data_IF_052478867893
#
_entry.id   IF_052478867893
#
_cell.length_a   1.000
_cell.length_b   1.000
_cell.length_c   1.000
_cell.angle_alpha   90.00
_cell.angle_beta   90.00
_cell.angle_gamma   90.00
#
_symmetry.space_group_name_H-M   'P 1'
#
loop_
_entity.id
_entity.type
_entity.pdbx_description
1 polymer ?
#
# COMPACT_ATOMS: atom_id res chain seq x y z
N UNK A 1 -13.04 4.31 5.95
CA UNK A 1 -12.15 3.09 6.80
C UNK A 1 -10.85 2.64 5.67
N UNK A 2 -9.49 2.62 6.38
CA UNK A 2 -8.27 2.69 5.47
C UNK A 2 -7.99 1.33 5.13
N UNK A 3 -8.78 0.54 3.53
CA UNK A 3 -8.58 -0.50 3.30
C UNK A 3 -7.27 -1.18 2.95
N UNK A 4 -6.79 -1.77 3.82
CA UNK A 4 -5.62 -2.84 3.07
C UNK A 4 -5.57 -3.84 1.78
N UNK A 5 -4.88 -3.26 1.05
CA UNK A 5 -4.59 -4.08 -0.51
C UNK A 5 -3.66 -4.79 -0.65
N UNK A 6 -3.78 -5.83 -1.26
CA UNK A 6 -2.31 -6.23 -1.31
C UNK A 6 -1.92 -6.72 -3.08
N UNK A 7 -0.78 -6.50 -3.46
CA UNK A 7 -0.32 -6.48 -4.93
C UNK A 7 1.03 -7.34 -4.61
N UNK A 8 1.05 -8.16 -5.78
CA UNK A 8 1.91 -9.27 -6.13
C UNK A 8 3.10 -8.68 -7.26
N UNK A 9 4.10 -8.44 -6.50
CA UNK A 9 5.16 -7.63 -7.39
C UNK A 9 6.31 -9.16 -7.06
N UNK A 10 6.28 -9.57 -8.82
CA UNK A 10 7.83 -10.88 -8.56
C UNK A 10 7.49 -11.97 -7.73
N UNK A 11 6.08 -12.31 -7.74
CA UNK A 11 5.72 -13.45 -7.02
C UNK A 11 5.69 -13.13 -5.51
N UNK A 12 6.05 -12.10 -4.80
CA UNK A 12 5.77 -11.67 -3.52
C UNK A 12 4.79 -10.87 -3.00
N UNK A 13 3.57 -11.23 -2.39
CA UNK A 13 2.43 -10.26 -2.00
C UNK A 13 3.16 -9.55 -1.21
N UNK A 14 2.79 -7.71 -1.35
CA UNK A 14 3.22 -7.29 -0.45
C UNK A 14 1.51 -6.32 -0.11
N UNK A 15 1.23 -5.71 0.83
CA UNK A 15 0.73 -5.35 1.67
C UNK A 15 0.45 -3.86 2.18
N UNK A 16 -0.79 -3.56 0.95
CA UNK A 16 -0.48 -1.78 1.27
C UNK A 16 -1.77 -0.78 1.44
N UNK A 17 -1.73 0.29 2.07
CA UNK A 17 -2.84 1.36 2.20
C UNK A 17 -2.83 2.15 1.11
N UNK A 18 -4.29 2.38 0.68
CA UNK A 18 -4.46 3.10 -0.56
C UNK A 18 -4.86 4.48 0.24
N UNK A 19 -4.11 5.87 -0.07
CA UNK A 19 -4.44 7.06 0.83
C UNK A 19 -4.69 8.08 -0.44
N UNK A 20 -5.80 8.59 -0.23
CA UNK A 20 -6.05 9.88 -1.35
C UNK A 20 -5.32 10.96 -0.55
N UNK A 21 -5.12 11.48 -1.78
CA UNK A 21 -4.23 12.93 -1.22
C UNK A 21 -4.06 14.13 -2.60
N UNK A 22 -4.51 15.03 -1.92
CA UNK A 22 -4.76 16.56 -3.02
C UNK A 22 -3.04 16.88 -3.41
N UNK A 23 -2.83 16.50 -4.60
CA UNK A 23 -1.76 16.90 -5.40
C UNK A 23 -1.58 18.49 -5.88
N UNK A 24 -1.31 19.34 -4.68
CA UNK A 24 -0.97 21.32 -5.65
C UNK A 24 -0.48 21.45 -6.78
N UNK A 25 1.10 21.14 -7.39
CA UNK A 25 1.12 21.02 -8.61
C UNK A 25 0.12 20.70 -9.62
N UNK A 26 -0.69 19.38 -9.71
CA UNK A 26 -1.33 19.14 -10.70
C UNK A 26 -2.25 19.49 -10.30
N UNK A 27 -3.25 20.09 -9.54
CA UNK A 27 -4.32 20.70 -8.99
C UNK A 27 -5.56 19.42 -8.83
N UNK A 28 -4.92 18.23 -8.52
CA UNK A 28 -6.32 17.35 -8.27
C UNK A 28 -5.75 16.18 -7.55
N UNK A 29 -6.98 15.60 -7.24
CA UNK A 29 -6.57 14.09 -6.13
C UNK A 29 -6.08 13.25 -6.80
N UNK A 30 -5.11 12.50 -6.34
CA UNK A 30 -4.33 11.49 -6.52
C UNK A 30 -4.15 10.28 -5.16
N UNK A 31 -3.54 8.98 -5.63
CA UNK A 31 -3.47 8.36 -4.65
C UNK A 31 -2.30 7.85 -4.68
N UNK A 32 -1.52 7.58 -3.46
CA UNK A 32 -0.98 7.29 -2.68
C UNK A 32 -0.78 5.54 -2.26
N UNK A 33 0.16 4.60 -2.60
CA UNK A 33 0.06 3.46 -1.59
C UNK A 33 1.34 3.67 -0.84
N UNK A 34 0.93 3.22 0.25
CA UNK A 34 1.75 3.05 1.16
C UNK A 34 1.61 1.42 1.56
N UNK A 35 3.20 1.06 1.39
CA UNK A 35 3.48 -0.27 1.64
C UNK A 35 3.49 -0.82 3.26
N UNK A 36 2.97 -1.17 3.99
CA UNK A 36 2.52 -1.95 5.17
C UNK A 36 3.35 -3.09 5.86
N UNK A 37 3.77 -3.79 4.73
CA UNK A 37 4.17 -5.17 4.99
C UNK A 37 4.43 -5.88 3.59
N UNK A 38 4.46 -7.43 3.97
CA UNK A 38 4.08 -8.13 2.92
C UNK A 38 3.58 -9.69 3.69
N UNK A 39 2.92 -10.62 2.61
CA UNK A 39 2.48 -11.89 3.29
C UNK A 39 4.06 -13.17 2.62
N UNK A 40 4.66 -13.22 3.83
CA UNK A 40 5.18 -14.35 3.89
C UNK A 40 4.67 -15.95 4.39
N UNK A 41 4.70 -16.53 3.18
CA UNK A 41 4.06 -18.40 3.74
C UNK A 41 2.98 -18.02 4.10
N UNK A 42 1.90 -16.85 3.42
CA UNK A 42 0.61 -17.07 4.15
C UNK A 42 0.30 -16.41 5.00
N UNK A 43 1.11 -15.48 5.62
CA UNK A 43 1.64 -14.79 7.03
C UNK A 43 2.03 -13.41 6.80
N UNK A 44 1.16 -12.69 7.10
CA UNK A 44 1.65 -11.25 7.08
C UNK A 44 2.20 -10.71 8.02
N UNK A 45 3.65 -10.24 7.46
CA UNK A 45 4.80 -9.58 8.16
C UNK A 45 4.78 -7.69 7.77
N UNK A 46 4.55 -7.20 8.82
CA UNK A 46 4.37 -5.75 8.78
C UNK A 46 5.87 -5.33 8.56
N UNK A 47 5.89 -4.20 7.76
CA UNK A 47 7.36 -3.25 7.40
C UNK A 47 7.62 -2.80 9.34
N UNK A 48 8.92 -3.08 9.60
CA UNK A 48 9.54 -2.94 11.25
C UNK A 48 8.84 -1.09 10.60
N UNK A 49 8.22 -0.44 11.63
CA UNK A 49 8.07 1.07 11.43
C UNK A 49 8.92 1.44 13.15
#
# INVERSE_FOLDING_TARGET
>A
MAQRKVQKIRGQEYVYIDEPYWNPEKKRGEHRRTYIGKNVDGVFVPNNT
#
